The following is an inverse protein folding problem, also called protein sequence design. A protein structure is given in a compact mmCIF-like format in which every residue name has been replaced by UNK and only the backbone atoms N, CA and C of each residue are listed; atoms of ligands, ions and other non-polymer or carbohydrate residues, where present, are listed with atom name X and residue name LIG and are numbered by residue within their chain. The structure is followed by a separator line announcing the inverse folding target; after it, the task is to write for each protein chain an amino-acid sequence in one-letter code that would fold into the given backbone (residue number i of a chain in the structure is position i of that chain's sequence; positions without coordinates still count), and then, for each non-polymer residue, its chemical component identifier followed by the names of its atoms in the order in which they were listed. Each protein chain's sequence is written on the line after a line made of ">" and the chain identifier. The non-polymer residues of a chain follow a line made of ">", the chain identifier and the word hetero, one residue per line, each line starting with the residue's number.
data_IF_554892726796
#
_entry.id   IF_554892726796
#
_cell.length_a   1.000
_cell.length_b   1.000
_cell.length_c   1.000
_cell.angle_alpha   90.00
_cell.angle_beta   90.00
_cell.angle_gamma   90.00
#
_symmetry.space_group_name_H-M   'P 1'
#
loop_
_entity.id
_entity.type
_entity.pdbx_description
1 polymer ?
#
# COMPACT_ATOMS: atom_id res chain seq x y z
N UNK A 1 -57.84 -4.65 49.72
CA UNK A 1 -58.11 -5.29 48.60
C UNK A 1 -56.74 -5.22 47.53
N UNK A 2 -56.79 -7.01 47.46
CA UNK A 2 -55.85 -7.45 46.21
C UNK A 2 -54.24 -6.90 45.35
N UNK A 3 -53.43 -7.78 44.57
CA UNK A 3 -52.57 -7.54 44.44
C UNK A 3 -51.62 -6.63 44.30
N UNK A 4 -50.11 -7.71 44.02
CA UNK A 4 -49.62 -8.83 43.56
C UNK A 4 -48.25 -8.60 43.15
N UNK A 5 -47.55 -9.48 43.41
CA UNK A 5 -46.18 -10.07 42.83
C UNK A 5 -45.58 -9.41 41.78
N UNK A 6 -44.19 -9.21 41.99
CA UNK A 6 -43.27 -10.80 41.63
C UNK A 6 -41.37 -10.46 41.86
N UNK A 7 -41.06 -11.65 42.60
CA UNK A 7 -39.76 -11.78 43.03
C UNK A 7 -39.35 -12.01 41.56
N UNK A 8 -37.79 -11.37 41.54
CA UNK A 8 -36.80 -11.71 40.44
C UNK A 8 -35.19 -11.86 41.19
N UNK A 9 -35.01 -13.00 41.29
CA UNK A 9 -33.37 -13.37 41.71
C UNK A 9 -32.74 -12.91 40.47
N UNK A 10 -32.05 -12.30 40.00
CA UNK A 10 -30.65 -12.35 39.20
C UNK A 10 -29.55 -13.38 39.61
N UNK A 11 -29.39 -14.35 39.24
CA UNK A 11 -28.64 -15.14 39.26
C UNK A 11 -27.02 -14.31 38.09
N UNK A 12 -26.18 -14.03 38.34
CA UNK A 12 -24.87 -14.09 38.07
C UNK A 12 -23.83 -14.83 37.61
N UNK A 13 -23.94 -15.62 36.43
CA UNK A 13 -22.58 -16.56 36.49
C UNK A 13 -21.94 -16.10 35.37
N UNK A 14 -20.37 -15.64 36.13
CA UNK A 14 -19.49 -15.36 35.54
C UNK A 14 -18.81 -16.57 34.89
N UNK A 15 -19.00 -16.48 33.64
CA UNK A 15 -18.09 -17.43 32.29
C UNK A 15 -16.79 -17.10 32.23
N UNK A 16 -15.96 -17.76 33.30
CA UNK A 16 -14.19 -17.81 33.16
C UNK A 16 -14.19 -18.22 31.36
N UNK A 17 -13.84 -17.64 30.44
CA UNK A 17 -12.85 -17.76 29.33
C UNK A 17 -11.99 -18.32 29.21
N UNK A 18 -11.62 -19.27 29.65
CA UNK A 18 -10.19 -19.61 29.20
C UNK A 18 -9.99 -19.73 27.57
N UNK A 19 -8.96 -18.65 26.99
CA UNK A 19 -8.66 -18.54 26.10
C UNK A 19 -7.64 -19.66 25.81
N UNK A 20 -7.76 -20.57 25.14
CA UNK A 20 -6.79 -21.91 24.36
C UNK A 20 -6.47 -20.84 23.58
N UNK A 21 -5.47 -20.46 23.35
CA UNK A 21 -4.56 -20.27 21.89
C UNK A 21 -4.69 -21.84 20.92
N UNK A 22 -4.67 -21.12 19.85
CA UNK A 22 -4.51 -21.96 18.82
C UNK A 22 -3.11 -22.91 19.07
N UNK A 23 -2.99 -23.96 18.73
CA UNK A 23 -1.35 -24.55 18.97
C UNK A 23 -0.72 -23.77 17.61
N UNK A 24 0.45 -23.49 17.53
CA UNK A 24 1.32 -23.08 16.39
C UNK A 24 1.16 -23.76 15.64
N UNK A 25 0.38 -23.13 14.69
CA UNK A 25 1.39 -24.39 13.35
C UNK A 25 2.64 -24.08 12.68
N UNK A 26 3.49 -25.02 12.42
CA UNK A 26 4.24 -24.53 11.77
C UNK A 26 4.18 -23.52 10.90
N UNK A 27 4.87 -22.52 11.71
CA UNK A 27 5.34 -21.10 10.62
C UNK A 27 6.56 -20.63 10.00
N UNK A 28 6.66 -19.85 9.16
CA UNK A 28 7.93 -19.56 8.43
C UNK A 28 7.24 -18.16 8.62
N UNK A 29 8.38 -17.59 9.24
CA UNK A 29 8.79 -15.77 9.22
C UNK A 29 10.35 -15.54 8.72
N UNK A 30 10.05 -14.38 7.77
CA UNK A 30 11.07 -13.43 7.23
C UNK A 30 11.01 -12.18 6.99
N UNK A 31 11.68 -11.35 7.08
CA UNK A 31 11.73 -9.89 6.53
C UNK A 31 11.95 -9.75 5.59
N UNK A 32 10.76 -10.18 4.73
CA UNK A 32 10.99 -9.94 3.02
C UNK A 32 10.49 -8.23 2.29
N UNK A 33 11.61 -8.22 1.91
CA UNK A 33 11.47 -6.71 1.34
C UNK A 33 10.03 -6.40 0.20
N UNK A 34 9.10 -5.64 0.44
CA UNK A 34 7.82 -4.97 -0.42
C UNK A 34 8.42 -4.62 -1.42
N UNK A 35 9.48 -4.01 -2.15
CA UNK A 35 9.58 -3.41 -3.10
C UNK A 35 11.50 -3.87 -3.54
N UNK A 36 11.87 -4.30 -4.83
CA UNK A 36 13.18 -5.25 -4.76
C UNK A 36 13.61 -4.09 -6.23
N UNK A 37 14.97 -3.64 -6.04
CA UNK A 37 15.53 -3.68 -7.45
C UNK A 37 15.94 -4.86 -8.58
N UNK A 38 15.61 -4.14 -9.76
CA UNK A 38 16.10 -4.90 -11.19
C UNK A 38 17.04 -5.08 -11.21
N UNK A 39 18.07 -6.66 -11.23
CA UNK A 39 19.92 -6.49 -11.55
C UNK A 39 20.25 -6.38 -9.96
N UNK A 40 19.73 -6.04 -8.68
CA UNK A 40 20.37 -5.76 -7.71
C UNK A 40 20.12 -7.60 -6.96
N UNK A 41 21.50 -7.71 -5.96
CA UNK A 41 20.90 -9.08 -5.42
C UNK A 41 20.82 -8.67 -4.13
N UNK A 42 19.56 -9.22 -4.08
CA UNK A 42 18.91 -9.38 -2.58
C UNK A 42 18.75 -10.74 -2.01
N UNK A 43 19.01 -10.72 -0.78
CA UNK A 43 19.33 -11.73 0.39
C UNK A 43 18.23 -11.74 1.69
N UNK A 44 17.47 -12.26 1.72
CA UNK A 44 16.77 -12.56 2.96
C UNK A 44 17.01 -13.89 3.95
N UNK A 45 16.98 -14.06 5.20
CA UNK A 45 16.53 -15.41 6.03
C UNK A 45 14.97 -14.95 6.69
N UNK A 46 14.73 -17.01 5.99
CA UNK A 46 13.65 -16.82 7.11
C UNK A 46 13.96 -18.33 7.93
N UNK A 47 13.19 -18.40 8.39
CA UNK A 47 13.24 -18.99 9.94
C UNK A 47 11.94 -20.48 9.93
N UNK A 48 12.08 -21.15 10.02
CA UNK A 48 10.94 -22.20 10.29
C UNK A 48 11.37 -22.60 11.88
N UNK A 49 9.85 -22.41 12.15
CA UNK A 49 10.19 -22.66 13.82
C UNK A 49 8.52 -24.09 14.07
N UNK A 50 9.62 -24.78 15.19
CA UNK A 50 8.33 -25.82 15.61
C UNK A 50 8.34 -27.00 14.47
N UNK A 51 9.30 -27.31 13.27
CA UNK A 51 8.82 -27.68 11.82
C UNK A 51 8.14 -29.59 12.11
N UNK A 52 8.37 -30.00 13.31
CA UNK A 52 7.46 -31.42 14.16
C UNK A 52 6.28 -31.37 14.46
N UNK A 53 5.87 -29.83 14.83
CA UNK A 53 4.46 -30.09 15.46
C UNK A 53 3.16 -30.07 14.04
N UNK A 54 2.87 -31.65 14.62
CA UNK A 54 1.88 -32.42 13.74
C UNK A 54 2.75 -33.68 12.85
N UNK A 55 3.91 -33.09 12.34
CA UNK A 55 4.15 -34.12 11.43
C UNK A 55 5.73 -34.45 11.96
N UNK A 56 6.25 -35.97 12.40
CA UNK A 56 7.46 -36.10 12.50
C UNK A 56 8.54 -36.22 10.74
N UNK A 57 8.07 -36.46 9.70
CA UNK A 57 8.51 -35.87 8.86
C UNK A 57 7.91 -35.57 7.61
N UNK A 58 8.13 -34.63 6.90
CA UNK A 58 7.95 -33.54 5.49
C UNK A 58 8.89 -33.44 5.01
N UNK A 59 8.41 -32.46 3.56
CA UNK A 59 9.76 -32.34 2.72
C UNK A 59 9.40 -30.53 2.27
N UNK A 60 10.10 -29.24 3.29
CA UNK A 60 10.11 -28.38 2.98
C UNK A 60 10.10 -27.79 1.42
N UNK A 61 9.42 -26.77 0.62
CA UNK A 61 9.41 -26.71 -0.54
C UNK A 61 9.65 -25.25 -0.86
N UNK A 62 10.36 -24.56 -1.35
CA UNK A 62 10.54 -23.29 -1.72
C UNK A 62 10.11 -22.79 -2.81
N UNK A 63 10.26 -21.75 -3.44
CA UNK A 63 9.96 -21.01 -4.91
C UNK A 63 10.00 -19.37 -5.00
N UNK A 64 10.30 -18.93 -6.22
CA UNK A 64 11.18 -17.60 -5.93
C UNK A 64 11.12 -17.65 -7.58
N UNK A 65 10.64 -16.33 -8.06
CA UNK A 65 10.68 -15.70 -9.36
C UNK A 65 11.77 -14.82 -9.45
N UNK A 66 12.65 -14.77 -8.59
CA UNK A 66 14.10 -14.35 -8.81
C UNK A 66 14.77 -14.68 -9.84
N UNK A 67 16.09 -14.42 -10.18
CA UNK A 67 17.04 -15.41 -11.02
C UNK A 67 18.44 -15.46 -9.85
N UNK A 68 19.44 -16.06 -10.63
CA UNK A 68 20.93 -16.29 -10.26
C UNK A 68 20.70 -16.51 -8.70
N UNK A 69 19.68 -17.88 -8.57
CA UNK A 69 19.56 -17.88 -7.20
C UNK A 69 20.25 -19.00 -6.15
N UNK A 70 20.54 -19.35 -5.08
CA UNK A 70 21.22 -19.76 -4.59
C UNK A 70 20.53 -19.92 -2.94
N UNK A 71 19.53 -21.16 -2.83
CA UNK A 71 19.13 -21.07 -1.08
C UNK A 71 20.27 -21.95 -0.37
N UNK A 72 20.93 -21.12 1.07
CA UNK A 72 21.40 -22.01 2.07
C UNK A 72 20.29 -22.33 3.16
N UNK A 73 20.10 -23.63 3.20
CA UNK A 73 19.61 -24.35 3.93
C UNK A 73 20.31 -24.97 5.37
N UNK A 74 20.06 -23.94 6.59
CA UNK A 74 20.92 -24.89 8.17
C UNK A 74 19.61 -25.21 9.08
N UNK A 75 20.28 -26.12 9.57
CA UNK A 75 19.08 -26.76 10.63
C UNK A 75 19.88 -26.62 11.73
N UNK A 76 19.12 -26.65 12.44
CA UNK A 76 19.79 -26.49 14.37
C UNK A 76 19.06 -27.23 15.19
N UNK A 77 19.77 -27.82 16.15
CA UNK A 77 19.26 -28.59 17.49
C UNK A 77 18.64 -27.17 18.34
N UNK A 78 18.42 -28.07 19.79
CA UNK A 78 17.44 -26.73 20.74
C UNK A 78 18.97 -26.37 21.41
N UNK A 79 19.95 -26.57 21.38
CA UNK A 79 21.10 -25.79 21.68
C UNK A 79 21.78 -25.06 20.81
N UNK A 80 21.16 -24.64 19.97
CA UNK A 80 21.54 -23.90 18.70
C UNK A 80 22.73 -24.18 17.79
N UNK A 81 23.32 -25.57 18.32
CA UNK A 81 24.04 -26.03 17.25
C UNK A 81 23.29 -26.11 15.97
N UNK A 82 24.02 -25.83 14.99
CA UNK A 82 24.11 -26.70 13.80
C UNK A 82 24.30 -28.15 13.31
N UNK A 83 22.98 -28.38 13.00
CA UNK A 83 23.24 -30.08 12.84
C UNK A 83 23.12 -30.21 11.50
N UNK A 84 22.78 -29.63 10.21
CA UNK A 84 23.15 -29.74 8.99
C UNK A 84 23.03 -28.45 8.41
N UNK A 85 23.70 -28.34 7.08
CA UNK A 85 23.82 -27.55 6.01
C UNK A 85 23.75 -28.05 4.51
N UNK A 86 22.75 -27.28 3.65
CA UNK A 86 22.72 -27.58 2.48
C UNK A 86 22.61 -26.19 1.95
N UNK A 87 23.08 -26.63 0.61
CA UNK A 87 23.15 -26.07 -0.76
C UNK A 87 22.29 -25.96 -1.57
N UNK A 88 21.54 -25.42 -2.03
CA UNK A 88 20.71 -25.31 -3.47
C UNK A 88 20.39 -24.34 -4.24
N UNK A 89 20.76 -24.71 -5.94
CA UNK A 89 21.07 -23.28 -6.73
C UNK A 89 20.00 -23.87 -7.27
N UNK A 90 18.86 -22.22 -7.92
CA UNK A 90 17.82 -22.64 -8.92
C UNK A 90 16.85 -21.84 -7.85
N UNK A 91 15.73 -21.71 -9.01
CA UNK A 91 14.30 -20.96 -8.51
C UNK A 91 13.69 -22.28 -7.37
N UNK A 92 13.79 -23.17 -7.35
CA UNK A 92 12.89 -24.19 -6.60
C UNK A 92 14.01 -25.12 -5.59
N UNK A 93 13.47 -25.58 -4.68
CA UNK A 93 14.31 -26.65 -3.55
C UNK A 93 13.52 -27.23 -3.06
N UNK A 94 13.68 -28.54 -2.74
CA UNK A 94 13.14 -29.46 -2.43
C UNK A 94 14.11 -30.22 -0.62
N UNK A 95 13.62 -29.91 0.27
CA UNK A 95 14.54 -30.43 1.27
C UNK A 95 13.55 -31.02 2.35
N UNK A 96 14.10 -32.57 2.92
CA UNK A 96 13.63 -33.50 3.55
C UNK A 96 13.76 -32.71 4.82
N UNK A 97 12.32 -32.51 6.21
CA UNK A 97 13.19 -32.58 7.01
C UNK A 97 12.48 -34.05 8.24
N UNK A 98 12.89 -34.43 9.02
CA UNK A 98 12.92 -35.66 9.62
C UNK A 98 13.19 -35.28 11.21
N UNK A 99 12.45 -35.57 12.21
CA UNK A 99 13.05 -35.40 13.88
C UNK A 99 13.76 -35.84 14.02
N UNK A 100 13.97 -37.52 13.80
CA UNK A 100 15.46 -38.01 14.16
C UNK A 100 16.62 -37.86 13.79
N UNK A 101 16.76 -36.34 12.99
CA UNK A 101 17.96 -35.49 12.45
C UNK A 101 17.96 -34.96 13.61
N UNK A 102 17.55 -34.53 14.82
CA UNK A 102 17.76 -33.74 16.18
C UNK A 102 17.21 -32.23 16.13
N UNK A 103 17.11 -32.04 14.57
CA UNK A 103 16.69 -30.41 14.14
C UNK A 103 15.30 -29.72 15.37
N UNK A 104 15.15 -28.66 15.43
CA UNK A 104 14.21 -28.14 15.82
C UNK A 104 13.70 -26.88 15.62
N UNK A 105 14.74 -26.29 14.49
CA UNK A 105 14.94 -25.01 13.85
C UNK A 105 15.27 -25.43 12.63
N UNK A 106 14.95 -24.55 11.49
CA UNK A 106 15.30 -24.11 9.76
C UNK A 106 15.68 -23.07 9.76
N UNK A 107 16.48 -22.58 9.33
CA UNK A 107 17.18 -21.32 8.51
C UNK A 107 17.33 -21.79 7.20
N UNK A 108 16.29 -20.74 6.27
CA UNK A 108 16.44 -20.84 4.99
C UNK A 108 16.97 -19.48 4.55
N UNK A 109 18.19 -19.34 3.91
CA UNK A 109 19.13 -17.85 3.58
C UNK A 109 18.54 -18.17 2.21
N UNK A 110 17.63 -17.27 1.66
CA UNK A 110 17.30 -17.05 -0.01
C UNK A 110 18.40 -15.90 -0.34
N UNK A 111 18.95 -15.94 -1.54
CA UNK A 111 20.02 -15.30 -2.13
C UNK A 111 19.81 -14.89 -4.19
N UNK A 112 19.17 -13.99 -4.51
CA UNK A 112 18.98 -13.96 -6.00
C UNK A 112 18.41 -12.54 -5.90
N UNK A 113 18.37 -12.21 -7.57
CA UNK A 113 18.17 -11.07 -8.07
C UNK A 113 17.09 -10.77 -9.04
N UNK A 114 16.34 -9.67 -8.82
CA UNK A 114 14.73 -9.79 -9.27
C UNK A 114 15.11 -9.97 -11.28
N UNK A 115 14.50 -10.48 -11.85
CA UNK A 115 14.67 -10.59 -13.37
C UNK A 115 14.43 -9.43 -14.26
N UNK A 116 15.19 -8.89 -15.09
CA UNK A 116 14.46 -7.80 -16.50
C UNK A 116 13.81 -8.44 -16.78
N UNK A 117 13.12 -7.25 -17.66
CA UNK A 117 11.72 -7.68 -18.75
C UNK A 117 10.14 -8.06 -17.41
N UNK A 118 10.18 -7.25 -16.70
CA UNK A 118 8.70 -7.18 -16.24
C UNK A 118 8.09 -6.12 -16.67
N UNK A 119 6.47 -7.30 -16.98
CA UNK A 119 5.44 -6.27 -17.61
C UNK A 119 5.36 -5.08 -16.34
N UNK A 120 4.96 -3.72 -16.94
CA UNK A 120 5.27 -2.48 -16.30
C UNK A 120 3.65 -2.06 -15.64
N UNK A 121 2.67 -2.10 -14.96
CA UNK A 121 1.54 -1.93 -14.20
C UNK A 121 1.59 -0.52 -13.15
N UNK A 122 1.09 0.50 -13.59
CA UNK A 122 0.91 0.97 -12.70
C UNK A 122 -0.18 1.14 -11.07
N UNK A 123 -1.40 0.41 -11.85
CA UNK A 123 -3.02 -0.22 -10.84
C UNK A 123 -3.12 -1.54 -11.42
N UNK A 124 -3.57 -2.44 -10.56
CA UNK A 124 -2.81 -2.77 -9.69
C UNK A 124 -1.10 -3.23 -9.86
N UNK A 125 -0.60 -2.63 -9.00
CA UNK A 125 1.14 -2.68 -8.58
C UNK A 125 1.81 -3.85 -9.56
N UNK A 126 2.41 -4.05 -10.13
CA UNK A 126 3.20 -5.44 -10.82
C UNK A 126 3.79 -6.05 -9.69
N UNK A 127 4.13 -7.15 -9.52
CA UNK A 127 4.21 -8.58 -8.39
C UNK A 127 5.01 -9.04 -8.85
N UNK A 128 6.20 -9.91 -7.81
CA UNK A 128 6.67 -10.97 -8.38
C UNK A 128 6.61 -11.68 -6.91
N UNK A 129 7.00 -13.14 -7.29
CA UNK A 129 6.89 -13.87 -5.48
C UNK A 129 8.39 -13.75 -5.42
N UNK A 130 8.38 -13.58 -4.48
CA UNK A 130 10.14 -13.13 -3.57
C UNK A 130 10.53 -14.43 -2.83
N UNK A 131 9.59 -15.28 -2.29
CA UNK A 131 9.53 -16.50 -2.14
C UNK A 131 8.30 -16.87 -1.57
N UNK A 132 8.10 -18.18 -1.75
CA UNK A 132 7.28 -19.04 -0.87
C UNK A 132 7.55 -20.63 -0.55
N UNK A 133 7.29 -20.77 0.62
CA UNK A 133 7.31 -21.86 1.10
C UNK A 133 6.03 -22.98 1.44
N UNK A 134 5.97 -24.04 1.47
CA UNK A 134 5.43 -25.13 1.32
C UNK A 134 5.72 -26.55 2.11
N UNK A 135 4.99 -27.11 2.68
CA UNK A 135 4.94 -28.08 3.72
C UNK A 135 4.17 -29.39 2.50
N UNK A 136 5.17 -30.30 2.18
CA UNK A 136 4.47 -31.04 1.16
C UNK A 136 4.71 -32.74 2.31
N UNK A 137 3.90 -33.26 1.96
CA UNK A 137 3.72 -34.78 2.54
C UNK A 137 3.77 -35.92 1.29
N UNK A 138 4.73 -37.05 2.02
CA UNK A 138 4.48 -38.10 1.60
C UNK A 138 2.99 -38.62 1.71
N UNK A 139 2.46 -39.19 0.02
CA UNK A 139 1.08 -39.41 -0.21
C UNK A 139 0.41 -38.26 -0.77
N UNK A 140 0.87 -37.06 -0.95
CA UNK A 140 0.37 -35.67 -2.01
C UNK A 140 -0.52 -34.69 -1.43
N UNK A 141 -0.66 -34.70 0.16
CA UNK A 141 -1.01 -33.48 0.93
C UNK A 141 0.00 -32.30 0.56
N UNK A 142 -0.15 -31.00 0.29
CA UNK A 142 0.37 -29.96 0.80
C UNK A 142 0.03 -28.57 1.40
N UNK A 143 0.47 -28.16 1.83
CA UNK A 143 0.42 -26.99 3.38
C UNK A 143 1.38 -25.90 2.75
N UNK A 144 0.85 -24.13 2.34
CA UNK A 144 0.97 -23.11 2.12
C UNK A 144 1.45 -22.48 3.35
N UNK A 145 2.68 -22.32 3.68
CA UNK A 145 2.96 -21.96 4.94
C UNK A 145 3.60 -20.37 4.51
N UNK A 146 4.20 -19.66 3.50
CA UNK A 146 4.12 -18.58 3.63
C UNK A 146 4.07 -17.80 2.06
N UNK A 147 3.93 -16.83 1.63
CA UNK A 147 4.10 -16.44 0.25
C UNK A 147 4.25 -14.82 0.68
N UNK A 148 5.71 -14.78 0.23
CA UNK A 148 5.50 -13.10 -0.09
C UNK A 148 5.57 -12.57 -1.18
N UNK A 149 5.19 -11.18 -1.56
CA UNK A 149 5.24 -10.52 -2.95
C UNK A 149 6.76 -9.64 -2.64
N UNK A 150 6.93 -9.08 -3.74
CA UNK A 150 7.61 -7.58 -3.82
C UNK A 150 7.24 -7.37 -5.15
N UNK A 151 7.54 -5.69 -5.15
CA UNK A 151 7.32 -5.15 -6.31
C UNK A 151 8.68 -4.70 -6.86
N UNK A 152 8.77 -5.48 -8.31
CA UNK A 152 10.33 -4.69 -8.78
C UNK A 152 9.87 -3.38 -9.46
N UNK A 153 11.35 -2.92 -9.81
CA UNK A 153 11.35 -1.36 -9.63
C UNK A 153 12.97 -1.38 -10.41
N UNK A 154 13.05 -0.08 -10.99
CA UNK A 154 14.08 0.59 -11.88
C UNK A 154 14.10 1.75 -11.12
N UNK A 155 15.34 2.82 -10.71
CA UNK A 155 15.16 3.80 -10.55
C UNK A 155 14.18 4.71 -11.35
N UNK A 156 14.17 4.79 -12.66
CA UNK A 156 13.62 5.47 -13.40
C UNK A 156 11.53 5.30 -13.27
N UNK A 157 12.05 3.79 -13.14
CA UNK A 157 10.13 3.63 -12.91
C UNK A 157 9.67 3.93 -11.45
N UNK A 158 10.88 3.93 -10.66
CA UNK A 158 10.17 4.77 -9.24
C UNK A 158 9.64 6.02 -9.39
N UNK A 159 10.88 6.99 -10.03
CA UNK A 159 10.68 8.17 -9.78
C UNK A 159 9.77 8.38 -10.54
N UNK A 160 9.03 7.58 -11.74
CA UNK A 160 7.57 7.75 -12.34
C UNK A 160 6.78 7.90 -11.25
N UNK A 161 7.00 6.67 -10.92
CA UNK A 161 5.87 6.63 -10.03
C UNK A 161 5.61 7.22 -8.87
N UNK A 162 6.40 7.83 -8.29
CA UNK A 162 6.37 9.02 -7.41
C UNK A 162 5.81 10.24 -7.70
N UNK A 163 6.22 10.93 -9.57
CA UNK A 163 5.58 11.94 -9.76
C UNK A 163 4.40 11.70 -9.79
N UNK A 164 3.53 10.59 -10.78
CA UNK A 164 1.82 9.84 -10.94
C UNK A 164 1.12 9.95 -9.41
N UNK A 165 2.04 9.87 -8.16
CA UNK A 165 1.36 9.86 -6.88
C UNK A 165 1.10 11.38 -6.29
N UNK A 166 2.49 12.05 -7.22
CA UNK A 166 2.44 13.17 -6.33
C UNK A 166 1.07 14.40 -7.41
N UNK A 167 0.98 14.23 -8.84
CA UNK A 167 0.02 14.48 -9.36
C UNK A 167 -1.12 14.41 -8.88
N UNK A 168 -1.62 12.59 -9.03
CA UNK A 168 -2.96 12.28 -8.15
C UNK A 168 -3.23 12.82 -7.13
N UNK A 169 -2.32 13.37 -6.06
CA UNK A 169 -2.77 13.90 -4.46
C UNK A 169 -2.82 15.83 -4.85
N UNK A 170 -2.26 16.57 -5.99
CA UNK A 170 -2.43 17.56 -6.51
C UNK A 170 -3.98 17.79 -6.90
N UNK A 171 -4.23 16.83 -8.13
CA UNK A 171 -5.90 16.87 -8.37
C UNK A 171 -6.53 16.60 -7.78
N UNK A 172 -6.85 15.35 -6.70
CA UNK A 172 -7.40 14.99 -5.17
C UNK A 172 -7.72 16.55 -4.55
N UNK A 173 -6.20 17.37 -4.23
CA UNK A 173 -6.41 18.54 -3.40
C UNK A 173 -7.34 19.71 -3.97
N UNK A 174 -7.48 19.78 -5.53
CA UNK A 174 -7.98 20.71 -6.11
C UNK A 174 -9.15 20.51 -6.39
N UNK A 175 -9.58 19.22 -6.59
CA UNK A 175 -11.34 18.71 -6.52
C UNK A 175 -11.77 18.71 -5.40
N UNK A 176 -11.25 18.44 -4.20
CA UNK A 176 -12.11 18.72 -2.92
C UNK A 176 -12.05 20.44 -2.70
N UNK A 177 -11.39 21.15 -3.55
CA UNK A 177 -11.61 22.52 -3.57
C UNK A 177 -12.50 23.52 -4.44
N UNK A 178 -12.67 21.99 -5.10
CA UNK A 178 -13.98 21.92 -6.51
C UNK A 178 -13.50 22.94 -7.44
N UNK A 179 -12.44 22.89 -8.03
CA UNK A 179 -11.94 23.01 -9.28
C UNK A 179 -12.07 21.94 -10.11
N UNK A 180 -12.18 22.37 -11.54
CA UNK A 180 -12.25 21.68 -13.13
C UNK A 180 -10.92 21.31 -13.10
N UNK A 181 -10.78 19.70 -12.85
CA UNK A 181 -9.25 19.36 -13.42
C UNK A 181 -9.18 18.11 -14.36
N UNK A 182 -10.33 18.38 -15.11
CA UNK A 182 -10.40 17.82 -15.99
C UNK A 182 -9.10 17.55 -17.20
N UNK A 183 -8.80 18.60 -17.28
CA UNK A 183 -7.21 19.30 -18.26
C UNK A 183 -6.23 18.17 -17.51
N UNK A 184 -5.95 17.92 -16.01
CA UNK A 184 -4.79 17.62 -15.50
C UNK A 184 -5.23 15.88 -15.19
N UNK A 185 -6.12 15.46 -15.24
CA UNK A 185 -6.59 14.36 -15.33
C UNK A 185 -6.74 14.00 -16.45
N UNK A 186 -6.87 14.67 -17.92
CA UNK A 186 -6.12 13.52 -18.84
C UNK A 186 -4.42 13.62 -18.95
N UNK A 187 -3.83 14.25 -18.56
CA UNK A 187 -1.91 14.13 -18.47
C UNK A 187 -1.73 13.18 -17.49
N UNK A 188 -2.88 12.96 -16.20
CA UNK A 188 -2.62 11.75 -15.57
C UNK A 188 -2.64 10.28 -15.75
N UNK A 189 -4.19 10.64 -17.05
CA UNK A 189 -3.78 9.37 -17.69
C UNK A 189 -3.17 8.68 -18.77
N UNK A 190 -2.47 10.05 -19.24
CA UNK A 190 -1.45 9.92 -19.77
C UNK A 190 0.01 9.48 -19.40
N UNK A 191 -0.15 9.43 -18.11
CA UNK A 191 1.14 9.38 -17.79
C UNK A 191 1.12 8.13 -17.40
N UNK A 192 0.26 7.49 -16.65
CA UNK A 192 -0.04 5.92 -16.55
C UNK A 192 0.06 5.13 -17.64
N UNK A 193 -0.40 5.61 -19.16
CA UNK A 193 -0.03 4.40 -19.92
C UNK A 193 1.26 4.61 -20.42
N UNK A 194 2.24 5.49 -20.38
CA UNK A 194 2.81 5.85 -20.24
C UNK A 194 3.82 5.09 -19.77
N UNK A 195 3.60 5.31 -18.32
CA UNK A 195 4.28 4.13 -17.16
C UNK A 195 3.97 2.57 -17.74
N UNK A 196 2.84 1.82 -18.17
CA UNK A 196 2.54 0.95 -18.54
C UNK A 196 3.15 0.09 -19.57
N UNK A 197 3.62 1.07 -20.53
CA UNK A 197 4.68 0.88 -21.51
C UNK A 197 5.80 0.73 -21.33
N UNK A 198 6.25 1.17 -19.96
CA UNK A 198 7.46 1.34 -19.78
C UNK A 198 8.35 2.47 -19.96
N UNK A 199 7.72 3.63 -20.60
CA UNK A 199 8.17 4.80 -21.08
C UNK A 199 8.58 5.55 -20.13
N UNK A 200 9.12 5.80 -19.25
CA UNK A 200 8.88 6.08 -17.61
C UNK A 200 9.29 7.83 -17.61
N UNK A 201 10.28 8.10 -18.82
CA UNK A 201 10.82 9.72 -19.16
C UNK A 201 9.28 10.15 -19.46
N UNK A 202 8.25 9.49 -20.57
CA UNK A 202 7.25 10.56 -20.53
C UNK A 202 5.98 10.24 -19.78
N UNK A 203 6.17 9.20 -18.55
CA UNK A 203 5.32 8.90 -17.68
C UNK A 203 5.82 10.34 -16.31
N UNK A 204 7.08 10.36 -16.35
CA UNK A 204 7.33 11.57 -15.75
C UNK A 204 6.74 13.01 -15.54
N UNK A 205 7.03 13.31 -17.24
CA UNK A 205 6.78 14.67 -17.82
C UNK A 205 5.20 14.92 -17.56
N UNK A 206 4.73 13.80 -17.91
CA UNK A 206 3.08 14.02 -18.30
C UNK A 206 2.49 14.27 -16.77
N UNK A 207 3.01 13.33 -15.74
CA UNK A 207 2.64 14.01 -14.25
C UNK A 207 3.24 15.15 -13.70
N UNK A 208 3.92 15.34 -14.36
CA UNK A 208 4.59 16.68 -13.56
C UNK A 208 3.48 17.71 -14.22
N UNK A 209 3.27 17.33 -15.67
CA UNK A 209 2.12 18.55 -16.41
C UNK A 209 0.77 18.29 -15.68
N UNK A 210 0.72 17.36 -15.85
CA UNK A 210 -0.94 16.98 -14.61
C UNK A 210 -0.54 17.92 -13.64
N UNK A 211 0.32 17.65 -12.66
CA UNK A 211 0.34 18.39 -11.33
C UNK A 211 0.17 20.10 -11.59
N UNK A 212 1.21 20.48 -12.05
CA UNK A 212 1.36 21.82 -12.91
C UNK A 212 0.06 22.47 -13.42
N UNK A 213 -0.81 21.66 -14.04
CA UNK A 213 -2.02 22.18 -14.53
C UNK A 213 -2.85 22.22 -13.42
N UNK A 214 -3.20 20.58 -12.22
CA UNK A 214 -3.93 21.33 -11.08
C UNK A 214 -3.80 22.58 -10.10
N UNK A 215 -2.30 22.80 -10.05
CA UNK A 215 -1.42 23.27 -9.07
C UNK A 215 -2.30 24.95 -9.44
N UNK A 216 -2.18 24.90 -10.96
CA UNK A 216 -2.15 26.06 -11.71
C UNK A 216 -3.84 26.88 -11.68
N UNK A 217 -4.62 25.93 -11.99
CA UNK A 217 -6.07 25.98 -11.51
C UNK A 217 -6.79 26.65 -10.32
N UNK A 218 -6.10 26.04 -9.58
CA UNK A 218 -6.16 25.97 -8.23
C UNK A 218 -5.98 27.36 -8.17
N UNK A 219 -4.80 27.95 -8.27
CA UNK A 219 -4.49 29.48 -8.06
C UNK A 219 -4.99 30.50 -8.69
N UNK A 220 -5.61 30.09 -10.03
CA UNK A 220 -6.34 30.74 -10.51
C UNK A 220 -7.68 31.02 -9.70
N UNK A 221 -8.10 29.91 -9.28
CA UNK A 221 -9.59 30.05 -8.72
C UNK A 221 -9.25 30.76 -7.69
N UNK A 222 -8.34 30.86 -6.71
CA UNK A 222 -8.15 31.89 -5.18
C UNK A 222 -7.96 33.40 -5.72
N UNK A 223 -7.37 33.65 -7.22
CA UNK A 223 -7.33 34.65 -7.63
C UNK A 223 -8.94 35.43 -8.34
N UNK A 224 -9.49 34.89 -8.86
CA UNK A 224 -10.83 35.13 -9.26
C UNK A 224 -11.91 34.93 -8.21
N UNK A 225 -11.19 34.17 -7.17
CA UNK A 225 -12.26 34.37 -6.00
C UNK A 225 -12.27 35.87 -5.17
N UNK A 226 -10.48 36.17 -4.74
CA UNK A 226 -10.03 37.49 -4.05
C UNK A 226 -10.95 38.82 -5.07
N UNK A 227 -10.40 38.57 -6.21
CA UNK A 227 -11.05 40.02 -7.42
C UNK A 227 -12.58 39.93 -7.35
N UNK A 228 -13.29 38.97 -7.11
CA UNK A 228 -15.01 38.95 -7.00
C UNK A 228 -14.87 39.51 -5.51
N UNK A 229 -14.57 39.41 -4.71
CA UNK A 229 -14.95 39.63 -3.47
C UNK A 229 -14.88 41.00 -3.38
N UNK A 230 -13.58 41.57 -3.87
CA UNK A 230 -13.09 43.21 -3.74
C UNK A 230 -13.94 44.15 -4.63
N UNK A 231 -14.17 43.23 -6.13
CA UNK A 231 -15.32 43.80 -7.14
C UNK A 231 -16.78 43.92 -6.33
N UNK A 232 -17.12 42.85 -5.30
CA UNK A 232 -18.36 43.29 -5.04
C UNK A 232 -18.73 43.86 -3.87
N UNK A 233 -17.16 44.08 -2.93
CA UNK A 233 -17.23 45.22 -2.22
C UNK A 233 -17.45 46.36 -2.41
N UNK A 234 -17.19 46.67 -3.67
CA UNK A 234 -16.97 47.92 -4.30
C UNK A 234 -18.65 48.57 -4.93
N UNK A 235 -19.02 47.26 -5.87
CA UNK A 235 -20.62 47.77 -6.16
C UNK A 235 -21.23 47.73 -4.68
N UNK A 236 -21.01 46.89 -3.70
CA UNK A 236 -22.11 47.56 -2.66
C UNK A 236 -21.60 48.82 -2.11
N UNK A 237 -20.58 48.73 -2.19
CA UNK A 237 -20.11 50.86 -1.40
C UNK A 237 -20.99 51.53 -2.63
N UNK A 238 -20.29 51.48 -3.59
CA UNK A 238 -21.36 52.09 -4.66
C UNK A 238 -22.54 52.39 -4.99
N UNK A 239 -23.64 51.11 -4.61
CA UNK A 239 -24.81 51.28 -4.75
C UNK A 239 -25.33 51.88 -3.18
N UNK A 240 -24.63 51.94 -1.73
CA UNK A 240 -24.77 52.85 -1.07
C UNK A 240 -24.94 54.61 -1.17
N UNK A 241 -23.47 54.46 -1.77
CA UNK A 241 -23.29 56.04 -2.04
C UNK A 241 -23.89 56.63 -2.65
N UNK A 242 -24.97 55.54 -3.90
CA UNK A 242 -25.67 56.03 -4.85
C UNK A 242 -27.28 56.30 -4.09
N UNK A 243 -27.31 55.37 -3.29
CA UNK A 243 -28.72 55.42 -2.81
C UNK A 243 -28.75 56.60 -1.66
N UNK A 244 -27.74 56.62 -0.70
CA UNK A 244 -27.56 57.90 0.00
C UNK A 244 -27.85 59.38 -0.45
N UNK A 245 -26.98 59.68 -2.13
CA UNK A 245 -26.80 61.00 -3.02
C UNK A 245 -28.22 60.86 -3.34
N UNK A 246 -29.17 59.91 -3.94
CA UNK A 246 -30.21 60.11 -4.00
C UNK A 246 -30.92 60.08 -3.14
N UNK A 247 -31.21 59.60 -1.64
CA UNK A 247 -32.06 60.37 -0.80
C UNK A 247 -32.10 61.59 -0.80
N UNK A 248 -30.82 62.11 -0.87
CA UNK A 248 -30.33 63.59 -0.19
C UNK A 248 -30.45 64.62 -1.79
N UNK A 249 -30.54 64.09 -2.22
CA UNK A 249 -31.23 65.07 -3.84
C UNK A 249 -32.95 65.12 -3.68
N UNK A 250 -33.05 64.06 -3.29
CA UNK A 250 -35.21 64.21 -3.01
C UNK A 250 -35.18 65.05 -1.67
N UNK A 251 -34.28 65.62 -1.29
CA UNK A 251 -34.65 66.65 0.14
C UNK A 251 -34.53 67.63 -0.60
N UNK A 252 -33.76 67.80 -1.60
CA UNK A 252 -32.90 69.73 -2.05
C UNK A 252 -33.84 70.03 -3.39
N UNK A 253 -35.52 68.77 -3.69
CA UNK A 253 -36.38 69.05 -4.82
C UNK A 253 -37.55 69.14 -3.78
N UNK A 254 -37.62 69.19 -2.44
CA UNK A 254 -39.05 69.86 -1.93
C UNK A 254 -38.85 70.99 -1.35
N UNK A 255 -38.03 72.17 -1.63
CA UNK A 255 -37.58 73.43 -1.88
C UNK A 255 -37.54 74.32 -2.71
N UNK A 256 -38.86 74.18 -3.91
CA UNK A 256 -39.04 75.37 -4.09
C UNK A 256 -40.11 75.77 -3.55
N UNK A 257 -40.15 77.31 -3.57
CA UNK A 257 -40.61 78.32 -2.81
C UNK A 257 -42.30 78.40 -3.17
N UNK A 258 -43.39 78.86 -2.41
CA UNK A 258 -44.44 79.76 -2.62
C UNK A 258 -44.79 79.76 -3.72
#
# INVERSE_FOLDING_TARGET
>A
MNWSRSSSAAILVALLLVAVAPAAAVSVSGDAPGTVEIGEKQTTTYTVVDPFDGYGQWTLRGSTDLTDVTWQITTYDNTDNQVDETIINGQSFSYDLAADSGAVRAEVRLVGTPASGVDWQYDPPQQITYAEFVQAQEGGSSENMSRDMARPFTPESQSARTAIEDAEAAIADAEDDGVDVSSAQGDLEDAIEFYNNGNFEQATKNAEEAQSTAEDAMQSKQQTNRLMLIGGAIVVLLLVAGGIYWYLQQRESYDRLG
#
